data_IF_129489224172
#
_entry.id   IF_129489224172
#
_cell.length_a   1.000
_cell.length_b   1.000
_cell.length_c   1.000
_cell.angle_alpha   90.00
_cell.angle_beta   90.00
_cell.angle_gamma   90.00
#
_symmetry.space_group_name_H-M   'P 1'
#
loop_
_entity.id
_entity.type
_entity.pdbx_description
1 polymer ?
#
# COMPACT_ATOMS: atom_id res chain seq x y z
N UNK A 1 20.08 -5.72 -3.79
CA UNK A 1 18.81 -6.53 -5.13
C UNK A 1 18.59 -7.32 -3.84
N UNK A 2 17.08 -7.01 -3.55
CA UNK A 2 16.23 -8.05 -2.41
C UNK A 2 16.08 -8.95 -3.08
N UNK A 3 15.98 -10.21 -3.01
CA UNK A 3 15.80 -11.30 -3.22
C UNK A 3 14.63 -12.19 -2.54
N UNK A 4 13.95 -12.55 -2.87
CA UNK A 4 12.30 -13.28 -2.13
C UNK A 4 12.35 -14.18 -2.94
N UNK A 5 12.20 -15.79 -2.36
CA UNK A 5 12.47 -16.56 -2.85
C UNK A 5 10.88 -17.48 -2.43
N UNK A 6 10.27 -17.28 -3.21
CA UNK A 6 8.82 -18.18 -4.07
C UNK A 6 8.72 -19.75 -4.02
N UNK A 7 9.58 -20.14 -4.09
CA UNK A 7 9.58 -21.87 -4.94
C UNK A 7 9.15 -22.77 -4.13
N UNK A 8 9.26 -22.93 -2.55
CA UNK A 8 8.88 -23.19 -1.74
C UNK A 8 7.05 -22.87 -1.40
N UNK A 9 6.62 -21.83 -2.22
CA UNK A 9 5.25 -21.26 -1.58
C UNK A 9 4.60 -22.11 -2.50
N UNK A 10 3.16 -22.79 -2.27
CA UNK A 10 2.14 -23.65 -2.26
C UNK A 10 1.13 -22.41 -3.45
N UNK A 11 0.37 -22.33 -4.32
CA UNK A 11 -0.44 -21.90 -4.90
C UNK A 11 -0.22 -20.47 -5.95
N UNK A 12 -0.75 -19.75 -5.81
CA UNK A 12 -0.88 -18.85 -7.14
C UNK A 12 0.48 -17.48 -6.50
N UNK A 13 1.43 -17.52 -7.64
CA UNK A 13 2.76 -17.09 -7.65
C UNK A 13 2.31 -15.23 -7.22
N UNK A 14 1.47 -15.10 -8.11
CA UNK A 14 0.71 -13.52 -7.83
C UNK A 14 0.19 -13.43 -6.78
N UNK A 15 -0.15 -14.03 -5.90
CA UNK A 15 -1.42 -14.10 -4.85
C UNK A 15 0.16 -13.39 -3.81
N UNK A 16 1.26 -14.36 -3.64
CA UNK A 16 2.66 -14.07 -2.91
C UNK A 16 2.82 -13.09 -2.97
N UNK A 17 2.72 -12.31 -4.20
CA UNK A 17 2.94 -10.79 -4.73
C UNK A 17 2.97 -9.97 -4.12
N UNK A 18 1.06 -9.97 -4.52
CA UNK A 18 0.45 -8.59 -4.21
C UNK A 18 -0.20 -8.62 -2.97
N UNK A 19 -0.18 -9.95 -1.90
CA UNK A 19 -0.57 -10.23 -0.90
C UNK A 19 -2.06 -10.14 -0.78
N UNK A 20 -2.78 -10.68 -1.59
CA UNK A 20 -4.68 -10.60 -1.87
C UNK A 20 -4.91 -12.01 -1.55
N UNK A 21 -5.76 -12.57 -0.83
CA UNK A 21 -6.29 -14.06 -1.13
C UNK A 21 -7.49 -13.92 -1.86
N UNK A 22 -7.33 -15.17 -2.87
CA UNK A 22 -8.56 -15.31 -4.40
C UNK A 22 -9.63 -15.45 -2.81
N UNK A 23 -10.80 -14.92 -3.60
CA UNK A 23 -12.07 -15.00 -2.96
C UNK A 23 -13.44 -15.09 -4.07
N UNK A 24 -12.71 -15.56 -5.40
CA UNK A 24 -13.55 -16.12 -6.47
C UNK A 24 -14.14 -17.34 -6.25
N UNK A 25 -15.33 -17.21 -7.12
CA UNK A 25 -16.11 -18.65 -6.73
C UNK A 25 -16.62 -18.76 -7.96
N UNK A 26 -16.02 -18.23 -9.34
CA UNK A 26 -16.96 -18.83 -10.75
C UNK A 26 -15.55 -20.24 -11.05
N UNK A 27 -14.56 -20.51 -10.46
CA UNK A 27 -13.24 -21.61 -10.54
C UNK A 27 -13.17 -21.03 -11.76
N UNK A 28 -13.60 -19.90 -12.44
CA UNK A 28 -12.23 -19.68 -13.81
C UNK A 28 -11.01 -18.99 -13.38
N UNK A 29 -9.76 -19.78 -13.97
CA UNK A 29 -9.30 -19.63 -13.63
C UNK A 29 -8.40 -18.75 -14.99
N UNK A 30 -7.94 -17.76 -14.50
CA UNK A 30 -7.50 -16.49 -15.51
C UNK A 30 -6.34 -16.71 -16.00
N UNK A 31 -5.61 -17.03 -17.10
CA UNK A 31 -4.07 -17.49 -17.32
C UNK A 31 -3.77 -15.70 -18.11
N UNK A 32 -2.47 -15.26 -17.70
CA UNK A 32 -1.49 -14.36 -18.14
C UNK A 32 -1.07 -14.45 -19.09
N UNK A 33 -1.74 -13.68 -20.18
CA UNK A 33 -0.70 -13.88 -21.54
C UNK A 33 0.45 -13.57 -21.77
N UNK A 34 1.22 -13.47 -22.58
CA UNK A 34 3.11 -13.02 -22.84
C UNK A 34 2.91 -11.73 -22.41
N UNK A 35 2.11 -10.40 -22.82
CA UNK A 35 1.75 -8.83 -22.44
C UNK A 35 0.22 -8.66 -22.17
N UNK A 36 0.39 -8.32 -20.75
CA UNK A 36 -0.90 -7.99 -20.03
C UNK A 36 -0.78 -6.24 -19.73
N UNK A 37 -1.46 -5.31 -20.69
CA UNK A 37 -1.21 -3.95 -20.12
C UNK A 37 -2.10 -3.66 -19.96
N UNK A 38 -2.12 -2.49 -18.58
CA UNK A 38 -3.54 -1.78 -17.90
C UNK A 38 -4.28 -3.09 -17.18
N UNK A 39 -3.93 -4.27 -16.71
CA UNK A 39 -4.72 -5.08 -16.44
C UNK A 39 -5.24 -4.63 -14.81
N UNK A 40 -6.43 -5.21 -14.83
CA UNK A 40 -7.42 -4.98 -13.57
C UNK A 40 -8.10 -5.67 -13.01
N UNK A 41 -7.34 -6.54 -11.62
CA UNK A 41 -8.11 -7.21 -11.16
C UNK A 41 -8.44 -6.77 -9.70
N UNK A 42 -9.49 -7.57 -9.36
CA UNK A 42 -9.98 -7.39 -7.42
C UNK A 42 -10.22 -8.38 -6.94
N UNK A 43 -10.65 -8.47 -5.78
CA UNK A 43 -11.57 -9.46 -4.78
C UNK A 43 -12.92 -8.90 -5.00
N UNK A 44 -13.84 -9.72 -4.53
CA UNK A 44 -15.45 -9.51 -4.87
C UNK A 44 -15.41 -7.91 -3.68
N UNK A 45 -15.06 -8.19 -2.72
CA UNK A 45 -14.97 -7.03 -1.71
C UNK A 45 -14.14 -5.30 -2.37
N UNK A 46 -12.91 -5.88 -3.02
CA UNK A 46 -12.38 -4.72 -4.18
C UNK A 46 -13.56 -3.99 -5.19
N UNK A 47 -13.89 -5.17 -5.85
CA UNK A 47 -15.09 -4.59 -6.92
C UNK A 47 -15.63 -3.99 -6.47
N UNK A 48 -16.94 -4.15 -5.09
CA UNK A 48 -17.84 -3.62 -4.56
C UNK A 48 -17.60 -1.85 -3.54
N UNK A 49 -16.23 -1.74 -3.65
CA UNK A 49 -15.32 -1.03 -2.74
C UNK A 49 -15.04 0.00 -4.23
N UNK A 50 -14.77 -0.30 -5.43
CA UNK A 50 -14.54 0.90 -6.64
C UNK A 50 -15.49 1.18 -7.00
N UNK A 51 -16.79 0.24 -6.96
CA UNK A 51 -17.78 0.57 -7.10
C UNK A 51 -18.73 1.87 -6.32
N UNK A 52 -18.34 1.94 -5.21
CA UNK A 52 -18.55 3.00 -3.95
C UNK A 52 -17.43 4.15 -4.57
N UNK A 53 -16.46 3.87 -4.39
CA UNK A 53 -15.77 5.64 -5.34
C UNK A 53 -15.98 5.55 -6.74
N UNK A 54 -17.09 5.28 -7.42
CA UNK A 54 -17.01 5.54 -8.62
C UNK A 54 -15.97 5.16 -9.31
N UNK A 55 -15.14 4.21 -9.67
CA UNK A 55 -14.29 4.15 -10.08
C UNK A 55 -14.64 4.21 -11.61
N UNK A 56 -13.39 4.78 -12.70
CA UNK A 56 -13.66 4.56 -14.10
C UNK A 56 -13.09 3.84 -14.48
N UNK A 57 -13.95 3.04 -14.86
CA UNK A 57 -13.93 1.36 -15.84
C UNK A 57 -13.37 2.14 -17.17
N UNK A 58 -13.45 3.38 -17.35
CA UNK A 58 -13.85 3.68 -19.21
C UNK A 58 -12.50 4.30 -19.09
N UNK A 59 -11.98 4.46 -18.42
CA UNK A 59 -10.24 5.14 -18.11
C UNK A 59 -9.18 4.39 -18.89
N UNK A 60 -9.53 3.48 -18.61
CA UNK A 60 -8.19 2.57 -19.24
C UNK A 60 -8.93 1.64 -20.12
N UNK A 61 -8.04 1.10 -21.68
CA UNK A 61 -8.04 0.18 -22.34
C UNK A 61 -7.93 -1.25 -21.38
N UNK A 62 -8.64 -1.45 -20.19
CA UNK A 62 -7.97 -2.59 -19.25
C UNK A 62 -8.78 -4.11 -19.86
N UNK A 63 -8.15 -4.97 -19.63
CA UNK A 63 -8.44 -6.38 -19.09
C UNK A 63 -9.00 -6.52 -18.12
N UNK A 64 -10.34 -6.53 -17.80
CA UNK A 64 -10.99 -6.92 -16.30
C UNK A 64 -11.43 -8.31 -16.32
N UNK A 65 -11.67 -8.90 -15.68
CA UNK A 65 -12.27 -10.36 -15.21
C UNK A 65 -12.70 -10.04 -13.94
N UNK A 66 -14.25 -9.95 -13.63
CA UNK A 66 -15.20 -10.13 -12.86
C UNK A 66 -15.63 -11.61 -11.66
N UNK A 67 -15.42 -11.76 -10.84
CA UNK A 67 -15.10 -13.11 -10.31
C UNK A 67 -14.50 -13.90 -10.51
N UNK A 68 -13.12 -13.82 -11.53
CA UNK A 68 -12.16 -14.81 -11.74
C UNK A 68 -11.10 -14.70 -10.68
N UNK A 69 -10.53 -15.84 -10.40
CA UNK A 69 -9.49 -16.26 -9.66
C UNK A 69 -7.94 -15.38 -9.68
N UNK A 70 -7.53 -14.93 -9.28
CA UNK A 70 -5.63 -13.71 -9.78
C UNK A 70 -5.68 -15.03 -10.77
N UNK A 71 -5.16 -13.55 -11.50
CA UNK A 71 -4.47 -14.57 -12.79
C UNK A 71 -2.95 -15.17 -12.92
N UNK A 72 -2.82 -16.62 -13.16
CA UNK A 72 -1.67 -17.81 -13.35
C UNK A 72 -0.68 -17.35 -14.53
N UNK A 73 0.39 -17.22 -13.96
CA UNK A 73 1.71 -17.24 -15.49
C UNK A 73 1.25 -18.28 -16.26
N UNK A 74 1.10 -18.48 -17.39
CA UNK A 74 1.23 -20.19 -18.59
C UNK A 74 2.45 -20.75 -18.02
N UNK A 75 2.36 -22.22 -17.33
CA UNK A 75 3.96 -22.80 -16.99
C UNK A 75 4.57 -22.82 -18.37
N UNK A 76 6.00 -22.62 -18.34
CA UNK A 76 7.13 -22.70 -19.53
C UNK A 76 6.85 -21.62 -20.28
N UNK A 77 6.15 -20.38 -19.73
CA UNK A 77 5.83 -19.33 -20.67
C UNK A 77 6.57 -18.25 -20.15
N UNK A 78 6.64 -17.11 -20.90
CA UNK A 78 6.92 -15.46 -20.50
C UNK A 78 5.74 -14.74 -20.19
N UNK A 79 5.60 -13.78 -19.19
CA UNK A 79 4.58 -13.03 -19.13
C UNK A 79 4.86 -11.37 -18.77
N UNK A 80 4.72 -10.75 -19.19
CA UNK A 80 5.00 -9.39 -18.57
C UNK A 80 3.36 -8.66 -18.31
N UNK A 81 3.20 -8.18 -16.83
CA UNK A 81 2.28 -7.36 -16.51
C UNK A 81 2.80 -5.59 -16.56
N UNK A 82 2.33 -4.97 -17.26
CA UNK A 82 2.50 -3.46 -17.56
C UNK A 82 1.38 -2.42 -16.75
N UNK A 83 1.58 -1.60 -15.77
CA UNK A 83 0.51 -0.97 -15.15
C UNK A 83 -0.66 -1.79 -14.63
N UNK A 84 -0.50 -2.66 -14.07
CA UNK A 84 -1.43 -3.76 -13.50
C UNK A 84 -1.71 -2.93 -12.38
N UNK A 85 -3.29 -2.97 -11.97
CA UNK A 85 -3.72 -2.37 -11.00
C UNK A 85 -4.58 -3.79 -10.07
N UNK A 86 -4.36 -3.57 -8.74
CA UNK A 86 -4.82 -5.25 -7.87
C UNK A 86 -5.85 -4.60 -7.04
N UNK A 87 -6.93 -5.00 -6.46
CA UNK A 87 -7.74 -4.68 -5.00
C UNK A 87 -8.01 -5.22 -4.94
N UNK A 88 -8.43 -5.38 -3.57
CA UNK A 88 -8.81 -5.68 -2.31
C UNK A 88 -9.52 -4.73 -1.61
N UNK A 89 -10.67 -5.59 -0.45
CA UNK A 89 -10.97 -3.79 0.68
C UNK A 89 -11.16 -4.41 1.84
N UNK A 90 -11.04 -3.59 3.04
CA UNK A 90 -11.57 -4.09 4.29
C UNK A 90 -12.32 -2.58 4.93
N UNK A 91 -12.56 -2.65 6.42
CA UNK A 91 -13.13 -2.20 7.33
C UNK A 91 -12.22 -0.50 6.79
N UNK A 92 -11.28 -0.51 6.46
CA UNK A 92 -10.77 1.21 6.34
C UNK A 92 -10.97 1.96 5.12
N UNK A 93 -11.43 0.47 3.83
CA UNK A 93 -11.58 1.32 2.64
C UNK A 93 -10.73 0.54 1.11
N UNK A 94 -10.57 0.87 0.06
CA UNK A 94 -9.70 -0.08 -1.10
C UNK A 94 -8.04 -0.06 -0.74
N UNK A 95 -7.63 -1.24 -0.87
CA UNK A 95 -6.59 -1.49 -0.83
C UNK A 95 -6.10 -1.61 -2.00
N UNK A 96 -5.16 -1.02 -2.26
CA UNK A 96 -4.51 -0.86 -3.67
C UNK A 96 -2.90 -1.71 -3.77
N UNK A 97 -2.85 -2.74 -4.93
CA UNK A 97 -1.54 -3.35 -5.29
C UNK A 97 -1.06 -2.80 -6.89
N UNK A 98 -0.39 -1.82 -7.39
CA UNK A 98 0.00 -1.40 -8.58
C UNK A 98 1.36 -2.24 -9.07
N UNK A 99 1.68 -2.63 -9.90
CA UNK A 99 2.69 -3.48 -10.79
C UNK A 99 2.74 -2.69 -11.83
N UNK A 100 3.64 -1.81 -11.40
CA UNK A 100 4.34 -0.92 -12.58
C UNK A 100 4.53 -1.60 -13.88
N UNK A 101 5.78 -2.48 -13.49
CA UNK A 101 6.17 -3.36 -14.75
C UNK A 101 6.55 -4.89 -13.56
N UNK A 102 6.39 -5.56 -14.35
CA UNK A 102 6.78 -7.09 -13.83
C UNK A 102 7.38 -8.26 -14.85
N UNK A 103 8.02 -8.81 -14.93
CA UNK A 103 8.49 -9.90 -16.42
C UNK A 103 9.12 -11.00 -14.94
N UNK A 104 7.99 -12.03 -15.54
CA UNK A 104 7.51 -13.60 -15.05
C UNK A 104 8.24 -14.42 -16.15
N UNK A 105 9.59 -14.96 -15.66
CA UNK A 105 10.26 -15.78 -16.73
C UNK A 105 10.13 -17.38 -16.04
N UNK A 106 10.05 -18.24 -17.38
CA UNK A 106 9.82 -19.07 -16.86
C UNK A 106 11.14 -20.10 -16.57
N UNK A 107 11.36 -20.35 -15.54
CA UNK A 107 12.70 -21.01 -15.26
C UNK A 107 12.00 -22.86 -14.98
N UNK A 108 13.24 -23.65 -15.04
CA UNK A 108 13.05 -25.53 -15.51
C UNK A 108 14.20 -25.30 -14.21
N UNK A 109 14.32 -26.08 -13.40
CA UNK A 109 14.81 -26.85 -12.41
C UNK A 109 14.75 -28.23 -12.18
N UNK A 110 16.02 -28.41 -12.17
CA UNK A 110 16.07 -30.27 -12.10
C UNK A 110 17.15 -30.29 -10.91
N UNK A 111 16.53 -30.91 -9.71
CA UNK A 111 16.60 -31.52 -8.71
C UNK A 111 17.04 -32.94 -8.59
N UNK A 112 17.48 -33.51 -9.48
CA UNK A 112 17.65 -35.10 -9.75
C UNK A 112 19.40 -35.60 -9.17
N UNK A 113 20.04 -34.18 -9.24
CA UNK A 113 21.39 -34.32 -8.65
C UNK A 113 21.82 -34.34 -7.17
N UNK A 114 22.60 -35.13 -6.72
CA UNK A 114 22.44 -35.47 -5.21
C UNK A 114 23.32 -34.29 -4.16
N UNK A 115 24.11 -33.74 -5.44
CA UNK A 115 24.73 -32.68 -4.27
C UNK A 115 24.57 -30.85 -4.63
N UNK A 116 23.43 -30.59 -5.80
CA UNK A 116 23.02 -29.77 -6.28
C UNK A 116 22.02 -29.30 -6.86
N UNK A 117 21.01 -28.33 -7.16
CA UNK A 117 20.33 -28.11 -8.00
C UNK A 117 20.70 -27.39 -9.53
N UNK A 118 20.01 -27.77 -10.38
CA UNK A 118 20.17 -26.70 -11.47
C UNK A 118 19.34 -25.72 -11.69
N UNK A 119 18.97 -24.88 -11.84
CA UNK A 119 18.50 -23.80 -12.60
C UNK A 119 18.70 -23.41 -14.18
N UNK A 120 17.78 -23.70 -15.16
CA UNK A 120 17.84 -22.78 -16.48
C UNK A 120 16.70 -22.41 -16.63
N UNK A 121 17.18 -20.96 -17.34
CA UNK A 121 15.84 -20.07 -17.97
C UNK A 121 16.30 -19.58 -19.46
N UNK A 122 15.22 -19.16 -20.13
CA UNK A 122 15.52 -18.86 -21.62
C UNK A 122 15.95 -17.30 -21.57
N UNK A 123 17.51 -16.98 -22.61
CA UNK A 123 17.65 -15.51 -22.53
C UNK A 123 17.34 -14.89 -23.94
N UNK A 124 16.68 -15.76 -24.80
CA UNK A 124 16.41 -15.35 -26.36
C UNK A 124 15.48 -14.15 -26.10
N UNK A 125 14.15 -14.18 -25.23
CA UNK A 125 13.49 -13.60 -24.69
C UNK A 125 13.77 -11.68 -24.49
N UNK A 126 14.89 -11.51 -24.18
CA UNK A 126 15.40 -10.51 -23.82
C UNK A 126 15.46 -9.29 -25.13
N UNK A 127 16.07 -10.09 -26.14
CA UNK A 127 16.64 -9.06 -27.03
C UNK A 127 14.83 -8.58 -27.64
N UNK A 128 13.98 -9.70 -27.82
CA UNK A 128 12.76 -9.43 -28.32
C UNK A 128 12.05 -8.09 -27.46
N UNK A 129 12.10 -8.32 -26.49
CA UNK A 129 11.64 -7.65 -25.38
C UNK A 129 12.62 -6.55 -24.93
N UNK A 130 13.82 -5.88 -25.52
CA UNK A 130 14.55 -4.90 -25.42
C UNK A 130 14.11 -4.16 -26.47
N UNK A 131 13.89 -4.47 -27.64
CA UNK A 131 13.42 -4.01 -28.75
C UNK A 131 11.75 -2.98 -29.02
N UNK A 132 11.20 -4.37 -28.24
CA UNK A 132 9.36 -3.53 -27.73
C UNK A 132 9.45 -2.38 -27.09
N UNK A 133 10.82 -2.66 -25.77
CA UNK A 133 10.76 -1.36 -24.88
C UNK A 133 11.09 -0.06 -24.97
N UNK A 134 12.15 -0.11 -26.11
CA UNK A 134 12.95 1.26 -27.07
C UNK A 134 11.69 2.15 -27.41
N UNK A 135 10.60 1.62 -27.82
CA UNK A 135 9.10 2.18 -28.26
C UNK A 135 7.93 2.04 -27.53
N UNK A 136 8.30 1.35 -25.89
CA UNK A 136 7.11 1.29 -25.20
C UNK A 136 6.86 2.88 -24.41
N UNK A 137 5.44 3.25 -25.01
CA UNK A 137 4.83 4.37 -24.16
C UNK A 137 4.45 3.60 -22.28
N UNK A 138 4.15 4.10 -21.65
CA UNK A 138 3.68 3.55 -20.41
C UNK A 138 2.40 4.24 -20.30
N UNK A 139 1.77 3.92 -19.97
CA UNK A 139 0.11 4.10 -20.10
C UNK A 139 -0.46 4.68 -18.73
N UNK A 140 -0.74 6.27 -18.83
CA UNK A 140 -1.10 6.68 -17.92
C UNK A 140 -2.03 8.38 -18.32
N UNK A 141 -3.56 8.07 -17.50
CA UNK A 141 -4.05 9.04 -18.42
C UNK A 141 -4.04 10.82 -18.41
N UNK A 142 -4.31 11.19 -19.25
CA UNK A 142 -3.62 12.43 -20.25
C UNK A 142 -3.77 13.59 -19.14
N UNK A 143 -4.30 13.70 -18.52
CA UNK A 143 -4.99 15.13 -18.08
C UNK A 143 -4.41 15.30 -16.79
N UNK A 144 -3.90 13.94 -16.21
CA UNK A 144 -3.61 13.88 -15.04
C UNK A 144 -1.97 13.95 -14.80
N UNK A 145 -0.95 13.14 -15.65
CA UNK A 145 0.21 13.09 -16.04
C UNK A 145 0.82 14.46 -16.12
N UNK A 146 0.35 15.70 -16.14
CA UNK A 146 1.15 16.87 -15.97
C UNK A 146 1.15 17.74 -14.71
N UNK A 147 0.00 17.69 -13.67
CA UNK A 147 -0.17 18.09 -12.93
C UNK A 147 0.36 17.26 -11.21
N UNK A 148 -0.15 16.10 -11.23
CA UNK A 148 0.16 15.65 -9.80
C UNK A 148 1.05 14.71 -10.20
N UNK A 149 1.50 13.77 -11.36
CA UNK A 149 2.98 12.74 -11.37
C UNK A 149 4.27 13.33 -10.97
N UNK A 150 4.06 15.01 -11.12
CA UNK A 150 5.68 15.40 -10.46
C UNK A 150 6.15 15.58 -9.44
N UNK A 151 5.11 15.83 -8.46
CA UNK A 151 4.44 15.82 -7.24
C UNK A 151 4.50 14.65 -6.62
N UNK A 152 4.02 13.60 -7.08
CA UNK A 152 4.25 12.49 -6.73
C UNK A 152 5.70 11.89 -6.30
N UNK A 153 6.30 12.35 -7.55
CA UNK A 153 7.86 12.12 -8.23
C UNK A 153 8.53 12.34 -7.10
N UNK A 154 8.31 13.86 -6.48
CA UNK A 154 9.49 14.49 -5.79
C UNK A 154 8.75 14.23 -4.35
N UNK A 155 7.76 13.52 -4.21
CA UNK A 155 7.70 12.81 -2.63
C UNK A 155 8.27 11.50 -2.74
N UNK A 156 8.29 11.04 -3.70
CA UNK A 156 9.13 9.18 -3.96
C UNK A 156 10.37 9.38 -3.84
N UNK A 157 11.38 10.68 -4.42
CA UNK A 157 12.76 11.21 -3.95
C UNK A 157 12.75 11.86 -2.98
N UNK A 158 11.75 12.29 -1.98
CA UNK A 158 11.98 12.57 -1.12
C UNK A 158 12.29 11.28 0.29
N UNK A 159 11.35 10.68 0.62
CA UNK A 159 11.09 9.69 0.50
C UNK A 159 12.18 8.52 0.55
N UNK A 160 12.70 8.74 -0.84
CA UNK A 160 13.85 7.75 -0.84
C UNK A 160 15.21 7.77 -0.85
N UNK A 161 15.27 9.60 -0.38
CA UNK A 161 16.41 9.39 0.15
C UNK A 161 16.67 9.03 1.69
N UNK A 162 17.51 8.69 1.87
CA UNK A 162 18.17 8.15 3.50
C UNK A 162 18.44 9.13 4.59
N UNK A 163 18.77 10.07 3.76
CA UNK A 163 18.59 11.40 4.57
C UNK A 163 17.66 12.30 4.95
N UNK A 164 16.97 11.66 4.14
CA UNK A 164 15.31 12.64 4.81
C UNK A 164 14.91 12.27 6.19
N UNK A 165 14.42 13.29 6.90
CA UNK A 165 14.00 13.17 8.12
C UNK A 165 12.24 13.29 8.04
N UNK A 166 11.44 12.41 9.28
CA UNK A 166 10.43 12.54 9.54
C UNK A 166 9.43 14.28 8.99
N UNK A 167 10.03 14.87 9.89
CA UNK A 167 9.79 16.92 9.74
C UNK A 167 9.12 17.01 8.26
N UNK A 168 10.29 16.37 7.58
CA UNK A 168 10.40 16.79 5.85
C UNK A 168 9.51 16.33 5.00
N UNK A 169 9.07 15.09 5.26
CA UNK A 169 8.07 13.70 4.78
C UNK A 169 6.98 14.81 5.38
N UNK A 170 6.63 15.37 6.64
CA UNK A 170 5.02 15.56 7.52
C UNK A 170 5.37 17.27 6.27
N UNK A 171 6.34 18.15 6.41
CA UNK A 171 6.47 19.29 5.84
C UNK A 171 5.67 19.37 4.53
N UNK A 172 6.54 18.51 3.79
CA UNK A 172 6.04 18.17 2.11
C UNK A 172 4.78 17.87 2.16
N UNK A 173 4.23 17.19 2.99
CA UNK A 173 2.41 16.88 2.64
C UNK A 173 2.00 17.62 3.23
N UNK A 174 2.31 18.51 4.21
CA UNK A 174 1.06 19.81 5.05
C UNK A 174 1.42 20.92 3.64
N UNK A 175 1.96 20.94 3.41
CA UNK A 175 1.43 21.85 1.41
C UNK A 175 0.17 21.53 0.95
N UNK A 176 -0.70 22.67 1.03
CA UNK A 176 -2.06 22.67 0.34
C UNK A 176 -1.71 21.87 -1.17
N UNK A 177 -1.02 21.79 -2.00
CA UNK A 177 -0.46 21.35 -3.11
C UNK A 177 -0.02 19.96 -3.31
N UNK A 178 0.09 19.19 -1.92
CA UNK A 178 0.67 17.99 -2.29
C UNK A 178 0.00 17.05 -1.35
N UNK A 179 -1.49 18.19 -0.10
CA UNK A 179 -1.86 17.25 0.64
C UNK A 179 -3.37 16.59 -0.48
N UNK A 180 -3.54 16.27 -1.67
CA UNK A 180 -3.93 15.71 -2.55
C UNK A 180 -3.50 13.81 -2.26
N UNK A 181 -2.17 13.88 -2.12
CA UNK A 181 -1.35 12.77 -1.89
C UNK A 181 -2.27 11.70 -0.65
N UNK A 182 -2.44 12.50 0.42
CA UNK A 182 -2.93 12.00 1.31
C UNK A 182 -4.87 11.89 1.27
N UNK A 183 -5.44 13.00 0.77
CA UNK A 183 -6.82 12.93 0.26
C UNK A 183 -7.31 11.50 -0.34
N UNK A 184 -6.35 11.55 -1.30
CA UNK A 184 -6.69 10.83 -2.46
C UNK A 184 -6.37 9.26 -1.65
N UNK A 185 -5.40 9.08 -1.27
CA UNK A 185 -4.94 7.64 -0.61
C UNK A 185 -5.98 6.97 0.46
N UNK A 186 -6.69 8.15 1.03
CA UNK A 186 -6.98 7.74 2.31
C UNK A 186 -8.57 7.99 2.28
N UNK A 187 -8.57 8.95 1.28
CA UNK A 187 -10.35 9.13 1.16
C UNK A 187 -10.84 9.96 2.08
N UNK A 188 -10.04 11.09 2.04
CA UNK A 188 -9.68 12.15 3.55
C UNK A 188 -10.62 13.40 2.55
N UNK A 189 -11.68 14.28 3.05
CA UNK A 189 -12.55 15.23 3.03
C UNK A 189 -11.83 16.18 2.74
N UNK A 190 -11.12 16.43 4.32
CA UNK A 190 -10.43 17.31 4.60
C UNK A 190 -9.00 16.96 5.70
N UNK A 191 -8.09 17.77 5.81
CA UNK A 191 -6.93 17.45 6.73
C UNK A 191 -6.46 18.48 7.16
N UNK A 192 -6.63 18.43 8.52
CA UNK A 192 -5.49 19.59 9.41
C UNK A 192 -4.23 19.24 9.58
N UNK A 193 -2.99 19.52 9.56
CA UNK A 193 -1.57 19.27 9.96
C UNK A 193 -1.35 20.09 11.22
N UNK A 194 -0.72 18.92 11.76
CA UNK A 194 0.48 19.09 13.28
C UNK A 194 -0.38 20.46 13.95
N UNK A 195 -1.40 20.00 14.38
CA UNK A 195 -2.38 20.41 15.60
C UNK A 195 -1.70 20.20 16.92
N UNK A 196 -1.33 20.97 17.71
CA UNK A 196 -1.32 20.92 19.09
C UNK A 196 -2.48 20.25 19.64
N UNK A 197 -2.26 19.33 20.49
CA UNK A 197 -3.27 18.92 21.72
C UNK A 197 -2.82 18.94 23.12
N UNK A 198 -3.77 19.79 23.86
CA UNK A 198 -3.12 20.44 25.45
C UNK A 198 -4.09 19.65 26.09
N UNK A 199 -3.47 19.09 27.68
CA UNK A 199 -4.12 18.36 28.12
C UNK A 199 -5.21 18.79 28.69
N UNK A 200 -6.52 19.09 29.02
CA UNK A 200 -7.17 19.77 29.74
C UNK A 200 -7.83 19.12 31.30
N UNK A 201 -7.76 17.86 31.25
CA UNK A 201 -7.86 16.89 32.63
C UNK A 201 -6.47 16.40 33.42
N UNK A 202 -5.58 16.74 32.73
CA UNK A 202 -3.89 15.86 33.35
C UNK A 202 -2.96 17.21 32.87
N UNK A 203 -1.91 17.48 33.72
CA UNK A 203 -0.79 17.99 33.36
C UNK A 203 0.08 16.96 33.00
N UNK A 204 0.25 17.22 31.52
CA UNK A 204 1.27 16.49 30.46
C UNK A 204 1.83 16.74 29.66
N UNK A 205 2.87 16.90 28.49
CA UNK A 205 2.93 17.49 27.90
C UNK A 205 1.94 17.65 26.33
N UNK A 206 1.69 18.38 25.89
CA UNK A 206 1.06 18.41 24.70
C UNK A 206 1.53 17.82 23.43
N UNK A 207 0.52 16.90 22.99
CA UNK A 207 0.93 15.99 21.64
C UNK A 207 0.41 16.99 20.58
N UNK A 208 1.50 16.32 19.55
CA UNK A 208 1.07 17.12 17.93
C UNK A 208 1.00 15.77 17.23
N UNK A 209 -0.19 15.42 16.64
CA UNK A 209 -0.23 14.33 15.20
C UNK A 209 0.14 14.76 14.04
N UNK A 210 1.20 14.53 13.12
CA UNK A 210 1.52 14.60 12.08
C UNK A 210 0.09 15.60 11.25
N UNK A 211 -0.99 14.55 10.91
CA UNK A 211 -2.04 15.22 10.62
C UNK A 211 -3.81 14.41 11.22
N UNK A 212 -4.59 15.30 11.14
CA UNK A 212 -6.25 14.69 11.04
C UNK A 212 -6.90 14.67 10.00
N UNK A 213 -7.14 13.37 9.47
CA UNK A 213 -8.00 13.34 8.38
C UNK A 213 -9.48 13.09 8.85
N UNK A 214 -10.46 14.39 8.34
CA UNK A 214 -11.88 14.13 8.13
C UNK A 214 -12.28 13.14 6.77
N UNK A 215 -12.74 11.95 7.38
CA UNK A 215 -13.84 10.96 6.46
C UNK A 215 -15.01 11.16 6.14
N UNK A 216 -15.42 12.47 6.35
CA UNK A 216 -17.10 12.68 6.35
C UNK A 216 -17.72 12.72 7.98
N UNK A 217 -17.84 11.23 8.66
CA UNK A 217 -18.45 11.15 9.78
C UNK A 217 -17.44 10.70 10.73
N UNK A 218 -16.00 10.75 10.37
CA UNK A 218 -15.00 10.34 11.47
C UNK A 218 -13.69 11.38 10.86
N UNK A 219 -12.88 11.71 12.09
CA UNK A 219 -11.68 11.77 11.97
C UNK A 219 -10.76 11.19 12.36
N UNK A 220 -9.87 10.50 11.19
CA UNK A 220 -8.39 9.87 12.11
C UNK A 220 -7.44 9.90 12.02
N UNK A 221 -6.16 9.96 12.77
CA UNK A 221 -5.09 10.43 13.19
C UNK A 221 -3.89 9.97 12.03
N UNK A 222 -2.97 10.39 11.11
CA UNK A 222 -1.90 9.88 10.50
C UNK A 222 -0.60 10.22 11.35
N UNK A 223 0.42 9.26 11.24
CA UNK A 223 1.50 9.18 11.89
C UNK A 223 2.52 8.99 11.15
N UNK A 224 3.39 9.42 10.67
CA UNK A 224 5.11 9.16 10.13
C UNK A 224 6.11 8.98 10.59
N UNK A 225 6.51 7.62 10.37
CA UNK A 225 7.77 7.31 10.45
C UNK A 225 8.65 6.66 9.09
N UNK A 226 10.06 7.02 9.18
CA UNK A 226 11.00 6.84 8.35
C UNK A 226 10.31 5.77 7.46
N UNK A 227 11.00 5.50 6.09
CA UNK A 227 10.54 4.37 5.11
C UNK A 227 11.85 3.11 5.26
N UNK A 228 12.57 3.79 6.25
CA UNK A 228 13.82 2.46 6.97
C UNK A 228 14.05 2.28 7.90
N UNK A 229 13.34 0.96 8.14
CA UNK A 229 13.21 0.33 9.36
C UNK A 229 14.72 0.15 9.98
N UNK A 230 14.77 -0.07 10.91
CA UNK A 230 15.94 -0.76 11.26
C UNK A 230 15.51 -1.82 11.93
N UNK A 231 16.03 -2.94 11.03
CA UNK A 231 16.12 -4.13 11.03
C UNK A 231 14.14 -4.95 10.87
N UNK A 232 14.25 -5.65 10.83
CA UNK A 232 12.79 -6.55 10.26
C UNK A 232 11.99 -5.80 11.62
N UNK A 233 10.37 -6.00 10.19
CA UNK A 233 9.21 -4.97 10.96
C UNK A 233 8.65 -6.25 11.86
N UNK A 234 8.74 -7.39 11.66
CA UNK A 234 7.74 -9.07 12.26
C UNK A 234 9.87 -9.45 12.97
N UNK A 235 9.84 -10.09 14.53
CA UNK A 235 10.82 -10.60 14.56
C UNK A 235 10.16 -11.84 15.47
N UNK A 236 10.29 -13.11 15.90
CA UNK A 236 9.74 -13.98 16.52
C UNK A 236 10.41 -15.79 15.92
N UNK A 237 10.19 -16.44 16.28
CA UNK A 237 9.51 -18.33 15.84
C UNK A 237 8.70 -18.37 15.16
N UNK A 238 8.40 -19.23 14.45
CA UNK A 238 7.19 -19.64 13.88
C UNK A 238 5.81 -19.76 15.38
N UNK A 239 4.63 -19.46 14.93
CA UNK A 239 3.75 -19.23 15.93
C UNK A 239 4.13 -18.61 17.67
N UNK A 240 4.95 -17.41 17.43
CA UNK A 240 5.47 -16.83 18.26
C UNK A 240 6.00 -15.38 17.73
N UNK A 241 5.57 -14.95 16.59
CA UNK A 241 5.84 -13.44 16.14
C UNK A 241 5.33 -12.73 16.19
N UNK A 242 6.16 -11.51 16.45
CA UNK A 242 5.74 -10.11 17.33
C UNK A 242 6.33 -9.26 16.41
N UNK A 243 5.55 -8.10 16.45
CA UNK A 243 6.00 -6.52 16.05
C UNK A 243 7.87 -6.22 16.65
N UNK A 244 8.78 -6.41 15.88
CA UNK A 244 10.17 -5.33 16.24
C UNK A 244 9.99 -4.57 17.31
N UNK A 245 11.16 -4.55 18.28
CA UNK A 245 10.76 -3.25 19.24
C UNK A 245 11.06 -1.76 18.42
N UNK A 246 11.40 -1.70 17.48
CA UNK A 246 11.35 -0.51 16.93
C UNK A 246 10.09 -0.07 16.20
N UNK A 247 9.38 -1.07 15.61
CA UNK A 247 7.83 -1.32 15.34
C UNK A 247 6.97 -0.76 16.42
N UNK A 248 6.78 -1.61 17.52
CA UNK A 248 6.10 -1.55 18.88
C UNK A 248 6.28 -0.31 19.64
N UNK A 249 7.70 0.46 19.72
CA UNK A 249 8.03 2.04 20.12
C UNK A 249 6.71 2.64 19.35
N UNK A 250 6.78 2.82 17.77
CA UNK A 250 6.17 3.97 16.99
C UNK A 250 4.40 3.35 17.63
N UNK A 251 4.03 2.09 17.70
CA UNK A 251 2.85 1.69 17.58
C UNK A 251 2.52 2.29 19.37
N UNK A 252 3.31 1.95 20.28
CA UNK A 252 2.76 2.69 21.52
C UNK A 252 3.12 4.04 21.79
N UNK A 253 3.97 4.89 21.20
CA UNK A 253 3.98 5.75 20.48
C UNK A 253 2.30 6.71 20.27
N UNK A 254 2.16 6.34 18.92
CA UNK A 254 0.27 6.90 18.81
C UNK A 254 -0.64 6.18 20.07
N UNK A 255 -0.62 4.98 20.84
CA UNK A 255 -1.62 5.07 21.83
C UNK A 255 -1.71 6.26 22.69
N UNK A 256 -0.75 7.09 22.48
CA UNK A 256 -0.98 8.70 23.65
C UNK A 256 -2.35 9.38 22.85
N UNK A 257 -2.49 9.38 21.91
CA UNK A 257 -4.05 10.10 20.93
C UNK A 257 -4.60 9.25 21.02
N UNK A 258 -5.02 8.02 21.29
CA UNK A 258 -6.14 7.27 21.63
C UNK A 258 -6.47 7.86 23.44
N UNK A 259 -5.90 7.74 24.34
CA UNK A 259 -5.86 7.84 26.15
C UNK A 259 -6.07 9.43 26.08
N UNK A 260 -5.60 10.97 24.81
CA UNK A 260 -6.35 12.04 24.90
C UNK A 260 -7.61 12.00 24.38
N UNK A 261 -7.62 11.15 23.28
CA UNK A 261 -9.02 11.27 23.03
C UNK A 261 -10.20 10.64 23.53
N UNK A 262 -9.81 10.08 24.49
CA UNK A 262 -10.72 9.07 25.51
C UNK A 262 -11.39 10.21 26.61
N UNK A 263 -11.08 11.19 26.50
CA UNK A 263 -11.20 12.21 27.71
C UNK A 263 -12.11 13.37 26.87
N UNK A 264 -13.36 13.31 27.41
CA UNK A 264 -14.84 14.40 26.93
C UNK A 264 -14.07 15.60 26.80
N UNK A 265 -13.46 16.22 27.68
CA UNK A 265 -12.75 17.78 28.09
C UNK A 265 -11.74 18.03 27.03
N UNK A 266 -10.77 16.88 26.38
CA UNK A 266 -9.81 17.12 25.48
C UNK A 266 -10.58 16.86 23.69
N UNK A 267 -11.45 16.48 23.80
CA UNK A 267 -12.13 16.28 22.47
C UNK A 267 -12.89 17.65 22.13
N UNK A 268 -13.85 18.26 23.67
CA UNK A 268 -14.33 19.30 23.66
C UNK A 268 -13.34 20.32 22.99
N UNK A 269 -12.45 20.35 23.67
CA UNK A 269 -10.84 21.17 23.82
C UNK A 269 -10.72 21.15 21.72
N UNK A 270 -10.12 20.17 21.38
CA UNK A 270 -9.86 20.01 19.84
C UNK A 270 -10.88 20.54 18.98
N UNK A 271 -12.17 20.18 19.46
CA UNK A 271 -13.54 20.43 18.94
C UNK A 271 -13.68 22.13 18.06
N UNK A 272 -13.39 22.56 19.67
CA UNK A 272 -13.46 23.97 20.06
C UNK A 272 -12.88 25.06 18.87
N UNK A 273 -11.15 24.90 19.36
CA UNK A 273 -10.35 24.98 18.67
C UNK A 273 -9.79 25.22 17.55
N UNK A 274 -10.20 23.97 16.68
CA UNK A 274 -9.93 23.22 15.64
C UNK A 274 -10.98 22.91 14.63
N UNK A 275 -12.47 23.15 14.95
CA UNK A 275 -14.14 22.37 14.66
C UNK A 275 -13.67 21.01 14.23
N UNK A 276 -12.57 20.22 14.83
CA UNK A 276 -12.13 18.35 14.84
C UNK A 276 -13.35 17.91 15.76
N UNK A 277 -13.96 17.11 15.24
CA UNK A 277 -14.97 15.91 16.16
C UNK A 277 -14.63 14.97 16.12
N UNK A 278 -13.14 14.72 16.80
CA UNK A 278 -12.41 13.42 17.11
C UNK A 278 -13.38 12.52 17.90
N UNK A 279 -13.47 11.62 17.76
CA UNK A 279 -13.91 10.33 18.45
C UNK A 279 -13.71 9.42 18.56
N UNK A 280 -12.56 8.74 19.50
CA UNK A 280 -12.06 6.79 19.10
C UNK A 280 -11.65 7.01 17.53
N UNK A 281 -10.38 7.57 17.63
CA UNK A 281 -9.79 7.88 15.95
C UNK A 281 -9.02 6.50 15.73
N UNK A 282 -9.12 6.38 14.43
CA UNK A 282 -8.26 5.22 14.47
C UNK A 282 -6.72 6.41 13.98
N UNK A 283 -5.85 5.15 14.25
CA UNK A 283 -4.76 5.94 13.77
C UNK A 283 -3.91 4.80 13.02
N UNK A 284 -3.62 5.81 11.99
CA UNK A 284 -2.88 5.37 10.62
C UNK A 284 -1.86 5.48 11.01
N UNK A 285 -0.53 4.62 10.94
CA UNK A 285 0.88 4.52 11.16
C UNK A 285 1.42 4.33 10.19
N UNK A 286 1.87 5.54 8.98
CA UNK A 286 2.90 5.46 7.41
C UNK A 286 4.14 5.26 7.98
N UNK A 287 4.68 4.06 7.66
CA UNK A 287 6.14 3.28 7.98
C UNK A 287 6.68 2.42 7.29
N UNK A 288 7.80 2.87 6.58
CA UNK A 288 8.37 1.16 6.19
C UNK A 288 8.36 1.37 4.78
N UNK A 289 9.21 0.42 4.09
CA UNK A 289 8.42 0.12 2.83
C UNK A 289 7.49 -1.33 2.38
N UNK A 290 7.41 -1.90 1.12
CA UNK A 290 6.73 -2.98 1.50
C UNK A 290 7.68 -3.69 1.36
N UNK A 291 9.19 -3.84 1.23
CA UNK A 291 9.92 -4.90 1.00
C UNK A 291 10.07 -5.20 2.86
N UNK A 292 9.51 -4.67 3.75
CA UNK A 292 9.95 -4.74 4.87
C UNK A 292 8.66 -5.89 5.79
N UNK A 293 7.52 -6.10 5.07
CA UNK A 293 6.32 -6.68 5.53
C UNK A 293 6.49 -7.88 4.38
N UNK A 294 7.03 -8.47 5.15
CA UNK A 294 7.30 -9.78 3.76
C UNK A 294 6.47 -10.52 3.95
N UNK A 295 6.11 -11.30 5.03
CA UNK A 295 5.29 -12.28 6.08
C UNK A 295 3.95 -12.36 5.87
N UNK A 296 2.66 -13.05 5.78
CA UNK A 296 1.16 -13.15 5.99
C UNK A 296 1.16 -12.80 7.57
N UNK A 297 2.04 -12.99 8.33
CA UNK A 297 2.25 -13.01 9.84
C UNK A 297 2.18 -11.47 10.22
N UNK A 298 2.55 -10.61 9.66
CA UNK A 298 2.15 -9.14 9.87
C UNK A 298 1.06 -8.81 10.12
N UNK A 299 -0.12 -9.43 9.38
CA UNK A 299 -1.41 -9.21 8.66
C UNK A 299 -1.97 -9.66 10.39
N UNK A 300 -2.10 -10.76 10.60
CA UNK A 300 -2.49 -11.47 11.50
C UNK A 300 -2.33 -11.01 13.36
N UNK A 301 -1.00 -10.24 13.11
CA UNK A 301 -0.50 -9.82 14.52
C UNK A 301 -1.23 -8.12 14.35
N UNK A 302 -0.97 -7.75 13.43
CA UNK A 302 -2.20 -6.26 12.95
C UNK A 302 -3.68 -6.94 13.57
N UNK A 303 -4.20 -7.65 12.97
CA UNK A 303 -5.52 -8.27 13.82
C UNK A 303 -6.19 -8.02 14.98
N UNK A 304 -4.91 -8.21 16.18
CA UNK A 304 -5.41 -7.50 17.43
C UNK A 304 -5.07 -6.23 17.76
N UNK A 305 -4.91 -5.68 16.61
CA UNK A 305 -5.01 -3.92 17.13
C UNK A 305 -6.09 -3.35 16.21
N UNK A 306 -7.47 -3.10 17.28
CA UNK A 306 -8.32 -2.61 17.04
C UNK A 306 -8.54 -1.28 16.07
N UNK A 307 -7.44 -0.27 16.74
CA UNK A 307 -7.54 1.07 16.46
C UNK A 307 -6.26 1.81 15.62
N UNK A 308 -5.95 0.69 15.38
CA UNK A 308 -4.59 0.58 14.70
C UNK A 308 -4.36 0.18 13.01
N UNK A 309 -4.00 1.44 12.06
CA UNK A 309 -3.40 0.50 10.92
C UNK A 309 -2.16 0.76 10.61
N UNK A 310 -1.11 0.06 9.96
CA UNK A 310 0.02 0.30 9.53
C UNK A 310 0.09 0.08 7.72
N UNK A 311 0.44 0.78 7.33
CA UNK A 311 0.73 1.52 5.75
C UNK A 311 2.02 1.69 5.38
N UNK A 312 2.41 1.18 4.68
CA UNK A 312 3.70 1.16 3.84
C UNK A 312 3.42 2.79 3.11
N UNK A 313 4.73 3.22 3.03
CA UNK A 313 5.11 4.16 2.07
C UNK A 313 5.05 3.74 0.49
N UNK A 314 5.07 2.48 -0.03
CA UNK A 314 4.29 2.07 -1.09
C UNK A 314 2.93 2.23 -0.62
N UNK A 315 2.22 1.91 -0.32
CA UNK A 315 0.65 1.77 -0.37
C UNK A 315 0.29 3.56 -0.37
N UNK A 316 0.70 4.25 0.27
CA UNK A 316 0.34 5.68 0.10
C UNK A 316 0.40 6.03 -0.94
N UNK A 317 1.19 5.65 -1.91
CA UNK A 317 1.82 6.09 -3.01
C UNK A 317 0.82 5.17 -4.66
N UNK A 318 0.21 3.79 -3.78
CA UNK A 318 -0.09 2.97 -5.06
C UNK A 318 -1.61 3.82 -4.74
N UNK A 319 -2.25 3.59 -3.54
CA UNK A 319 -3.64 4.77 -3.15
C UNK A 319 -4.17 5.80 -4.37
N UNK A 320 -2.86 6.73 -4.34
CA UNK A 320 -3.06 8.42 -4.86
C UNK A 320 -3.10 7.96 -6.63
N UNK A 321 -2.24 6.58 -7.07
CA UNK A 321 -1.94 6.43 -8.16
C UNK A 321 -3.40 5.79 -8.79
N UNK A 322 -3.94 4.87 -7.91
CA UNK A 322 -4.75 3.98 -8.22
C UNK A 322 -6.19 5.67 -8.87
N UNK A 323 -6.45 6.36 -7.76
CA UNK A 323 -7.42 7.53 -7.83
C UNK A 323 -7.02 8.17 -9.35
N UNK A 324 -6.25 8.24 -10.19
CA UNK A 324 -6.40 9.02 -11.48
C UNK A 324 -7.25 8.52 -12.65
N UNK A 325 -7.36 7.04 -12.02
CA UNK A 325 -8.77 6.62 -12.81
C UNK A 325 -9.84 6.37 -11.96
N UNK A 326 -10.17 7.53 -11.38
CA UNK A 326 -11.39 7.38 -10.56
C UNK A 326 -12.47 8.73 -12.44
N UNK A 327 -13.96 8.71 -11.90
CA UNK A 327 -14.62 9.50 -12.70
C UNK A 327 -14.86 10.62 -12.15
#
# INVERSE_FOLDING_TARGET
MVVRDFSDKDGNLLEHIIGFSDDSTSGLVTPLLDWNPDFLWATMKGYDKLDELNWNYSAQDSFMFMNASIPQPIPGKFSRITNGFFFDSDDVGLKTRHIKWMDIFPISIDESHDDYDQFQFEIGVFEQLAKFDINYEYPMPSDYKYKHLPRINRFIELWGNSESSEPQITQFLAQEENQFILTMSLGAVDIASEKECIWQSEDRPNIRPDFFISKGNRVDIVEFKLPSLKGNAVVGKENRESFSATLQSYISQTRVYSSYFDDPNNRKWVKDNYGLDVYKPRRILIVGRRNDFTTDEWREIMSDYRDLEIMTFDDLIDGVVAQFYRK
#
